data_IF_199606889633
#
_entry.id   IF_199606889633
#
_cell.length_a   1.000
_cell.length_b   1.000
_cell.length_c   1.000
_cell.angle_alpha   90.00
_cell.angle_beta   90.00
_cell.angle_gamma   90.00
#
_symmetry.space_group_name_H-M   'P 1'
#
loop_
_entity.id
_entity.type
_entity.pdbx_description
1 polymer ?
#
# COMPACT_ATOMS: atom_id res chain seq x y z
N UNK A 1 -24.56 -8.06 -9.42
CA UNK A 1 -23.51 -8.29 -9.40
C UNK A 1 -22.64 -7.38 -10.23
N UNK A 2 -22.38 -7.26 -11.45
CA UNK A 2 -21.82 -6.00 -12.31
C UNK A 2 -21.46 -5.11 -11.52
N UNK A 3 -22.64 -4.32 -11.34
CA UNK A 3 -23.17 -3.13 -11.13
C UNK A 3 -22.40 -2.50 -9.56
N UNK A 4 -22.59 -3.52 -8.17
CA UNK A 4 -22.38 -3.36 -7.39
C UNK A 4 -20.27 -3.60 -7.31
N UNK A 5 -20.17 -4.92 -8.26
CA UNK A 5 -18.49 -4.62 -7.92
C UNK A 5 -17.96 -4.02 -8.70
N UNK A 6 -18.58 -2.75 -9.73
CA UNK A 6 -18.33 -1.32 -10.01
C UNK A 6 -18.24 -0.35 -9.02
N UNK A 7 -19.18 -0.21 -8.04
CA UNK A 7 -19.73 0.44 -7.19
C UNK A 7 -18.28 0.32 -6.11
N UNK A 8 -18.20 -0.88 -5.72
CA UNK A 8 -17.00 -1.11 -4.77
C UNK A 8 -15.71 -0.39 -5.46
N UNK A 9 -15.37 -0.89 -6.06
CA UNK A 9 -14.01 -0.49 -6.88
C UNK A 9 -13.85 1.39 -7.31
N UNK A 10 -15.23 2.18 -6.98
CA UNK A 10 -15.38 3.76 -7.34
C UNK A 10 -15.00 3.78 -6.19
N UNK A 11 -15.52 3.54 -5.07
CA UNK A 11 -15.02 3.51 -3.44
C UNK A 11 -13.82 3.48 -3.41
N UNK A 12 -13.40 2.56 -3.54
CA UNK A 12 -11.83 1.90 -3.54
C UNK A 12 -10.71 3.20 -4.27
N UNK A 13 -11.40 3.35 -5.46
CA UNK A 13 -10.55 4.30 -6.73
C UNK A 13 -10.23 5.75 -5.71
N UNK A 14 -11.39 5.95 -5.33
CA UNK A 14 -11.74 7.30 -4.22
C UNK A 14 -10.86 7.13 -3.08
N UNK A 15 -10.70 6.13 -1.98
CA UNK A 15 -9.72 5.92 -1.43
C UNK A 15 -8.46 6.19 -1.69
N UNK A 16 -7.97 5.59 -2.55
CA UNK A 16 -6.67 5.22 -3.01
C UNK A 16 -5.73 6.93 -3.82
N UNK A 17 -7.20 7.73 -3.81
CA UNK A 17 -6.85 9.03 -4.80
C UNK A 17 -6.79 10.02 -3.44
N UNK A 18 -7.47 9.88 -2.45
CA UNK A 18 -7.38 10.49 -1.29
C UNK A 18 -6.02 10.23 -0.34
N UNK A 19 -5.67 8.51 -0.87
CA UNK A 19 -4.44 8.32 0.27
C UNK A 19 -3.17 8.89 -0.66
N UNK A 20 -3.22 8.83 -1.82
CA UNK A 20 -2.27 9.17 -2.58
C UNK A 20 -1.90 10.65 -2.40
N UNK A 21 -3.26 11.76 -2.62
CA UNK A 21 -2.84 12.90 -2.55
C UNK A 21 -2.33 13.14 -0.67
N UNK A 22 -2.94 12.34 -0.20
CA UNK A 22 -2.67 13.09 1.56
C UNK A 22 -0.98 12.77 1.23
N UNK A 23 -0.41 11.63 0.84
CA UNK A 23 0.92 11.27 0.89
C UNK A 23 1.64 11.97 0.28
N UNK A 24 1.63 12.38 -1.34
CA UNK A 24 2.14 13.95 -1.55
C UNK A 24 2.30 15.15 -0.88
N UNK A 25 1.00 15.22 -0.31
CA UNK A 25 0.99 16.57 0.34
C UNK A 25 1.83 16.73 1.47
N UNK A 26 2.27 15.10 1.98
CA UNK A 26 2.89 15.44 3.74
C UNK A 26 4.38 15.10 3.63
N UNK A 27 4.32 14.73 2.15
CA UNK A 27 6.26 14.45 1.55
C UNK A 27 6.48 16.35 1.18
N UNK A 28 5.41 17.43 0.52
CA UNK A 28 6.01 18.22 0.35
C UNK A 28 6.21 19.35 1.30
N UNK A 29 4.83 18.96 2.95
CA UNK A 29 5.73 19.43 3.54
C UNK A 29 6.61 19.20 4.57
N UNK A 30 6.73 17.99 4.74
CA UNK A 30 8.08 17.17 5.56
C UNK A 30 9.61 17.79 4.98
N UNK A 31 9.46 17.27 3.54
CA UNK A 31 10.66 17.42 2.79
C UNK A 31 10.82 19.03 2.13
N UNK A 32 10.07 19.81 1.65
CA UNK A 32 10.19 21.17 1.49
C UNK A 32 9.94 22.82 2.39
N UNK A 33 8.83 21.78 3.02
CA UNK A 33 8.25 22.90 4.12
C UNK A 33 6.99 23.70 3.26
N UNK A 34 6.80 22.81 2.22
CA UNK A 34 5.63 23.52 1.08
C UNK A 34 4.18 23.25 1.60
N UNK A 35 3.29 23.80 1.75
CA UNK A 35 1.84 23.78 2.15
C UNK A 35 1.46 23.45 0.64
N UNK A 36 0.81 22.40 0.01
CA UNK A 36 0.39 21.96 -1.43
C UNK A 36 -1.48 21.59 -1.09
N UNK A 37 -1.86 22.23 -1.39
CA UNK A 37 -3.81 21.86 -2.09
C UNK A 37 -3.83 20.61 -1.83
N UNK A 38 -4.12 19.93 -0.74
CA UNK A 38 -4.54 18.41 -0.30
C UNK A 38 -5.26 18.23 -1.98
N UNK A 39 -6.41 18.90 -1.95
CA UNK A 39 -7.70 18.65 -3.44
C UNK A 39 -7.30 18.07 -4.45
N UNK A 40 -5.93 19.53 -4.59
CA UNK A 40 -5.35 19.12 -6.34
C UNK A 40 -4.41 18.36 -6.34
N UNK A 41 -3.63 17.50 -5.30
CA UNK A 41 -3.04 16.62 -4.97
C UNK A 41 -4.00 15.50 -5.32
N UNK A 42 -4.95 15.39 -5.02
CA UNK A 42 -5.90 13.99 -4.95
C UNK A 42 -6.98 13.98 -6.19
N UNK A 43 -6.90 14.89 -6.87
CA UNK A 43 -7.14 14.88 -8.46
C UNK A 43 -6.54 15.12 -9.39
N UNK A 44 -4.39 15.26 -9.16
CA UNK A 44 -3.63 15.60 -9.76
C UNK A 44 -3.45 14.00 -10.20
N UNK A 45 -3.62 12.97 -8.91
CA UNK A 45 -3.25 11.33 -8.25
C UNK A 45 -4.40 10.71 -9.32
N UNK A 46 -5.69 11.32 -9.20
CA UNK A 46 -6.47 10.17 -9.81
C UNK A 46 -6.41 10.69 -11.40
N UNK A 47 -6.37 11.42 -11.88
CA UNK A 47 -5.80 11.57 -13.29
C UNK A 47 -4.38 10.78 -13.60
N UNK A 48 -3.35 11.01 -12.72
CA UNK A 48 -2.67 10.34 -13.49
C UNK A 48 -2.91 8.36 -13.33
N UNK A 49 -3.94 7.82 -12.50
CA UNK A 49 -4.03 6.62 -12.06
C UNK A 49 -5.01 6.16 -13.49
N UNK A 50 -6.27 6.96 -14.05
CA UNK A 50 -7.07 7.08 -14.94
C UNK A 50 -6.14 7.00 -16.16
N UNK A 51 -5.13 7.13 -16.31
CA UNK A 51 -4.19 7.71 -17.65
C UNK A 51 -3.72 6.32 -17.62
N UNK A 52 -3.00 6.00 -16.42
CA UNK A 52 -2.22 4.30 -16.81
C UNK A 52 -3.23 3.32 -16.77
N UNK A 53 -4.77 3.51 -16.03
CA UNK A 53 -5.80 2.47 -16.92
C UNK A 53 -6.01 2.08 -18.43
N UNK A 54 -6.04 3.64 -18.85
CA UNK A 54 -6.53 4.27 -20.11
C UNK A 54 -5.33 3.21 -21.28
N UNK A 55 -4.58 3.25 -21.25
CA UNK A 55 -2.94 2.60 -21.19
C UNK A 55 -3.02 1.01 -21.64
N UNK A 56 -3.87 0.75 -20.34
CA UNK A 56 -4.37 -0.52 -20.25
C UNK A 56 -3.05 -1.18 -19.64
N UNK A 57 -3.11 -2.81 -19.59
CA UNK A 57 -2.37 -3.74 -19.23
C UNK A 57 -0.64 -3.12 -19.58
N UNK A 58 -0.37 -2.76 -20.17
CA UNK A 58 1.34 -2.45 -20.63
C UNK A 58 1.51 -1.29 -19.84
N UNK A 59 0.53 0.01 -19.53
CA UNK A 59 1.00 0.73 -18.67
C UNK A 59 1.43 0.30 -17.20
N UNK A 60 0.00 -0.29 -16.83
CA UNK A 60 0.42 -0.70 -15.42
C UNK A 60 1.58 -2.04 -15.18
N UNK A 61 1.61 -2.99 -16.50
CA UNK A 61 3.02 -3.90 -16.28
C UNK A 61 4.33 -2.39 -16.10
N UNK A 62 4.61 -1.49 -17.21
CA UNK A 62 6.05 -0.70 -17.10
C UNK A 62 5.36 -0.02 -15.44
N UNK A 63 4.71 0.26 -15.31
CA UNK A 63 4.80 0.83 -13.28
C UNK A 63 4.85 0.18 -12.67
N UNK A 64 4.77 -1.31 -12.70
CA UNK A 64 4.85 -2.54 -11.83
C UNK A 64 6.14 -2.95 -11.65
N UNK A 65 7.15 -2.83 -12.94
CA UNK A 65 8.38 -3.50 -13.23
C UNK A 65 9.30 -2.54 -12.30
N UNK A 66 9.08 -0.96 -12.09
CA UNK A 66 10.02 -0.19 -11.53
C UNK A 66 9.46 0.22 -10.27
N UNK A 67 7.84 0.12 -10.23
CA UNK A 67 7.68 0.80 -8.61
C UNK A 67 7.84 -0.27 -7.31
N UNK A 68 7.30 -1.63 -7.91
CA UNK A 68 7.42 -2.59 -6.89
C UNK A 68 8.70 -2.93 -6.53
N UNK A 69 9.65 -3.28 -7.52
CA UNK A 69 11.31 -3.00 -6.66
C UNK A 69 11.53 -2.08 -5.63
N UNK A 70 11.02 -1.32 -6.21
CA UNK A 70 11.18 0.48 -4.98
C UNK A 70 10.94 0.50 -4.13
N UNK A 71 9.71 0.32 -4.03
CA UNK A 71 8.62 -0.02 -3.17
C UNK A 71 9.36 -1.14 -1.70
N UNK A 72 9.69 -2.23 -2.50
CA UNK A 72 10.30 -3.36 -2.00
C UNK A 72 11.38 -3.06 -0.91
N UNK A 73 12.09 -2.33 -1.39
CA UNK A 73 13.49 -1.56 -0.99
C UNK A 73 13.17 -0.82 0.02
N UNK A 74 12.28 0.32 -0.52
CA UNK A 74 11.80 1.22 1.06
C UNK A 74 11.39 0.28 2.08
N UNK A 75 10.69 -0.16 1.47
CA UNK A 75 9.68 -0.55 2.77
C UNK A 75 10.97 -1.66 3.46
N UNK A 76 11.23 -2.54 2.92
CA UNK A 76 12.68 -3.29 3.80
C UNK A 76 13.87 -2.35 4.10
N UNK A 77 14.24 -1.46 3.43
CA UNK A 77 15.24 -0.21 4.16
C UNK A 77 14.73 0.72 5.36
N UNK A 78 13.22 1.03 5.16
CA UNK A 78 12.50 1.64 6.41
C UNK A 78 12.57 0.57 7.38
N UNK A 79 12.12 -1.08 7.52
CA UNK A 79 11.81 -1.79 8.01
C UNK A 79 13.74 -1.91 9.06
N UNK A 80 14.57 -2.30 8.31
CA UNK A 80 15.62 -2.45 8.79
C UNK A 80 16.50 -1.50 9.90
N UNK A 81 15.93 -0.12 9.27
CA UNK A 81 16.22 1.46 10.21
C UNK A 81 15.32 1.14 10.96
N UNK A 82 14.30 1.15 10.86
CA UNK A 82 13.15 0.77 12.39
C UNK A 82 14.14 0.08 13.65
N UNK A 83 14.78 -1.39 13.49
CA UNK A 83 15.11 -2.05 14.12
C UNK A 83 16.55 -1.42 14.92
N UNK A 84 16.72 -0.27 14.10
CA UNK A 84 18.29 0.75 14.78
C UNK A 84 17.86 1.50 15.53
N UNK A 85 16.57 1.66 15.41
CA UNK A 85 15.30 3.56 15.99
C UNK A 85 15.07 2.24 17.27
N UNK A 86 14.44 1.64 16.93
CA UNK A 86 13.27 0.88 18.14
C UNK A 86 13.66 -0.45 18.23
N UNK A 87 14.30 -1.12 19.45
CA UNK A 87 14.64 -2.47 19.85
C UNK A 87 13.49 -3.83 19.41
N UNK A 88 13.17 -4.52 18.94
CA UNK A 88 12.53 -5.25 18.90
C UNK A 88 11.46 -5.86 20.07
N UNK A 89 12.02 -5.61 21.26
CA UNK A 89 11.36 -6.04 22.79
C UNK A 89 10.22 -4.95 22.86
N UNK A 90 10.77 -3.89 22.72
CA UNK A 90 9.74 -2.58 22.78
C UNK A 90 8.50 -2.74 21.26
N UNK A 91 9.03 -2.89 20.22
CA UNK A 91 7.82 -3.35 19.18
C UNK A 91 6.73 -4.93 19.45
N UNK A 92 7.90 -5.66 19.99
CA UNK A 92 6.48 -6.97 19.96
C UNK A 92 5.38 -6.45 21.59
N UNK A 93 6.18 -5.52 22.50
CA UNK A 93 5.02 -5.38 23.65
C UNK A 93 4.65 -3.93 23.56
N UNK A 94 4.47 -3.28 22.31
CA UNK A 94 3.64 -2.14 22.42
C UNK A 94 2.20 -2.33 22.56
N UNK A 95 1.88 -1.09 22.95
CA UNK A 95 0.16 -1.74 23.17
C UNK A 95 -0.33 -0.94 22.21
N UNK A 96 -1.66 -2.09 21.97
CA UNK A 96 -2.11 -1.69 20.06
C UNK A 96 -2.92 -0.23 20.08
N UNK A 97 -2.37 0.39 19.33
CA UNK A 97 -3.06 1.83 18.82
C UNK A 97 -4.30 1.97 18.63
N UNK A 98 -4.99 1.24 18.59
CA UNK A 98 -6.38 0.76 18.72
C UNK A 98 -6.88 -0.42 18.99
N UNK A 99 -7.42 -0.54 20.10
CA UNK A 99 -7.84 -1.88 20.56
C UNK A 99 -9.09 -2.43 19.64
N UNK A 100 -9.16 -3.34 18.73
CA UNK A 100 -10.44 -3.82 17.97
C UNK A 100 -10.48 -5.64 18.37
N UNK A 101 -11.62 -6.21 18.29
CA UNK A 101 -11.87 -7.61 18.70
C UNK A 101 -11.02 -8.86 17.50
N UNK A 102 -11.01 -9.58 17.78
CA UNK A 102 -10.04 -10.72 17.00
C UNK A 102 -11.38 -10.72 15.36
N UNK A 103 -12.59 -11.09 15.71
CA UNK A 103 -13.41 -10.73 14.63
C UNK A 103 -13.37 -9.74 13.60
N UNK A 104 -13.37 -8.54 13.92
CA UNK A 104 -13.03 -7.27 13.78
C UNK A 104 -11.55 -7.31 12.75
N UNK A 105 -10.61 -7.81 13.19
CA UNK A 105 -9.34 -7.55 12.57
C UNK A 105 -9.25 -8.88 11.77
N UNK A 106 -9.81 -10.21 11.57
CA UNK A 106 -10.18 -10.93 10.47
C UNK A 106 -11.01 -10.32 9.46
N UNK A 107 -12.12 -10.04 9.51
CA UNK A 107 -13.29 -8.75 8.95
C UNK A 107 -12.36 -7.92 7.74
N UNK A 108 -11.76 -7.39 8.89
CA UNK A 108 -10.51 -6.22 7.85
C UNK A 108 -9.51 -6.60 7.13
N UNK A 109 -9.11 -7.76 7.66
CA UNK A 109 -7.82 -8.80 6.64
C UNK A 109 -8.75 -9.19 5.50
N UNK A 110 -10.40 -10.00 5.85
CA UNK A 110 -10.75 -10.55 4.65
C UNK A 110 -10.83 -9.81 3.91
N UNK A 111 -11.72 -8.59 4.29
CA UNK A 111 -12.00 -7.53 3.20
C UNK A 111 -11.05 -6.79 2.62
N UNK A 112 -10.01 -6.71 2.64
CA UNK A 112 -9.06 -6.21 1.84
C UNK A 112 -7.96 -7.08 1.49
N UNK A 113 -8.45 -7.95 1.13
CA UNK A 113 -8.25 -9.11 0.72
C UNK A 113 -8.99 -9.61 -0.48
N UNK A 114 -10.35 -9.81 -0.10
CA UNK A 114 -11.35 -10.33 -1.09
C UNK A 114 -11.36 -9.36 -2.61
N UNK A 115 -11.09 -8.18 -2.73
CA UNK A 115 -10.94 -7.63 -4.00
C UNK A 115 -10.05 -8.03 -4.86
N UNK A 116 -8.71 -8.17 -4.16
CA UNK A 116 -7.65 -8.63 -4.55
C UNK A 116 -7.86 -10.03 -5.40
N UNK A 117 -8.52 -10.96 -5.23
CA UNK A 117 -8.66 -12.51 -5.40
C UNK A 117 -9.58 -12.27 -6.36
N UNK A 118 -10.94 -11.43 -6.69
CA UNK A 118 -11.95 -11.45 -7.30
C UNK A 118 -11.62 -10.82 -8.59
N UNK A 119 -10.21 -9.49 -8.66
CA UNK A 119 -9.45 -8.85 -9.83
C UNK A 119 -8.07 -10.06 -10.35
N UNK A 120 -8.00 -10.54 -9.80
CA UNK A 120 -6.83 -11.57 -9.99
C UNK A 120 -6.47 -12.60 -11.68
N UNK A 121 -7.84 -12.57 -11.74
CA UNK A 121 -8.17 -13.35 -13.46
C UNK A 121 -8.24 -12.48 -14.51
N UNK A 122 -8.25 -10.85 -14.23
CA UNK A 122 -7.86 -9.98 -14.80
C UNK A 122 -6.53 -9.87 -15.25
N UNK A 123 -5.57 -10.11 -14.26
CA UNK A 123 -4.22 -10.11 -14.19
C UNK A 123 -3.93 -11.43 -15.24
N UNK A 124 -3.96 -12.72 -14.75
CA UNK A 124 -3.85 -13.77 -15.13
C UNK A 124 -4.47 -14.15 -16.83
N UNK A 125 -5.10 -13.44 -17.22
CA UNK A 125 -5.56 -13.62 -18.49
C UNK A 125 -4.05 -13.25 -19.73
N UNK A 126 -3.48 -12.70 -19.14
CA UNK A 126 -2.04 -12.31 -19.75
C UNK A 126 -1.16 -12.93 -19.40
N UNK A 127 -1.17 -14.10 -19.19
CA UNK A 127 0.15 -14.76 -18.25
C UNK A 127 0.29 -15.77 -19.78
N UNK A 128 1.45 -16.03 -20.16
CA UNK A 128 2.20 -16.71 -21.50
C UNK A 128 1.74 -18.92 -20.70
N UNK A 129 1.67 -19.08 -19.85
CA UNK A 129 1.20 -20.30 -19.16
C UNK A 129 0.35 -20.46 -17.63
N UNK A 130 -0.27 -21.23 -17.69
CA UNK A 130 -0.81 -21.56 -16.82
C UNK A 130 -0.35 -21.83 -15.46
N UNK A 131 1.13 -22.03 -15.45
CA UNK A 131 1.88 -22.55 -14.42
C UNK A 131 2.19 -21.05 -14.51
N UNK A 132 2.50 -20.71 -15.17
CA UNK A 132 3.46 -18.79 -14.66
C UNK A 132 2.53 -18.15 -13.73
N UNK A 133 0.97 -18.59 -14.44
CA UNK A 133 0.04 -17.56 -13.69
C UNK A 133 -0.34 -18.24 -12.44
N UNK A 134 -0.09 -19.35 -12.06
CA UNK A 134 -0.44 -20.23 -10.78
C UNK A 134 0.99 -20.11 -10.07
N UNK A 135 1.43 -19.81 -10.17
CA UNK A 135 3.11 -19.66 -9.44
C UNK A 135 3.15 -18.28 -9.12
N UNK A 136 2.91 -17.10 -9.83
CA UNK A 136 2.55 -15.82 -9.89
C UNK A 136 1.62 -15.25 -8.46
N UNK A 137 0.23 -16.13 -8.31
CA UNK A 137 -0.58 -16.21 -8.08
C UNK A 137 -0.10 -16.95 -6.03
N UNK A 138 0.32 -17.39 -6.13
CA UNK A 138 0.57 -17.86 -4.87
C UNK A 138 1.73 -17.08 -4.28
N UNK A 139 2.97 -17.05 -5.20
CA UNK A 139 3.87 -16.07 -4.30
C UNK A 139 3.39 -14.88 -3.98
N UNK A 140 2.43 -14.37 -5.18
CA UNK A 140 2.24 -12.39 -4.70
C UNK A 140 1.22 -13.30 -3.42
N UNK A 141 0.13 -13.52 -3.39
CA UNK A 141 -1.11 -14.09 -2.20
C UNK A 141 -0.10 -14.89 -1.13
N UNK A 142 0.85 -15.77 -0.67
CA UNK A 142 1.21 -16.61 0.24
C UNK A 142 2.78 -16.14 0.81
N UNK A 143 2.99 -15.26 -0.05
CA UNK A 143 4.46 -14.40 0.45
C UNK A 143 4.63 -12.77 0.19
N UNK A 144 3.74 -12.44 -0.88
CA UNK A 144 3.77 -10.90 -0.97
C UNK A 144 2.71 -10.41 -0.30
N UNK A 145 2.23 -10.64 0.01
CA UNK A 145 0.71 -9.55 0.83
C UNK A 145 1.53 -10.08 2.02
N UNK A 146 1.42 -11.08 2.93
CA UNK A 146 1.77 -11.52 3.88
C UNK A 146 3.24 -10.53 4.62
N UNK A 147 3.79 -10.49 3.63
CA UNK A 147 5.57 -9.40 4.11
C UNK A 147 4.96 -7.79 3.92
N UNK A 148 3.85 -7.34 3.39
CA UNK A 148 3.52 -6.38 3.25
C UNK A 148 3.13 -6.06 4.65
N UNK A 149 2.08 -6.74 5.25
CA UNK A 149 0.56 -6.68 6.16
C UNK A 149 1.92 -6.78 7.19
N UNK A 150 2.98 -7.77 7.60
CA UNK A 150 3.64 -7.62 8.42
C UNK A 150 5.05 -6.61 8.84
N UNK A 151 5.35 -5.97 7.32
CA UNK A 151 5.91 -4.67 7.45
C UNK A 151 4.97 -3.50 7.99
N UNK A 152 4.06 -3.66 7.55
CA UNK A 152 3.12 -2.29 8.11
C UNK A 152 2.75 -2.75 9.33
N UNK A 153 2.72 -3.95 10.11
CA UNK A 153 2.53 -3.62 11.43
C UNK A 153 3.96 -3.35 11.97
N UNK A 154 5.06 -4.05 12.15
CA UNK A 154 6.23 -3.27 12.42
C UNK A 154 6.51 -1.78 12.27
N UNK A 155 5.78 -1.29 11.61
CA UNK A 155 5.71 0.46 11.70
C UNK A 155 4.52 0.86 12.28
N UNK A 156 3.70 0.64 12.14
CA UNK A 156 2.42 0.75 12.99
C UNK A 156 3.23 0.72 14.79
N UNK A 157 3.26 -0.81 14.86
CA UNK A 157 3.63 -0.73 16.65
C UNK A 157 5.11 -0.22 16.88
N UNK A 158 5.92 0.34 16.21
CA UNK A 158 7.06 0.86 16.71
C UNK A 158 6.97 2.84 16.76
N UNK A 159 6.04 3.00 15.41
CA UNK A 159 6.05 4.90 15.76
C UNK A 159 4.64 4.70 16.34
N UNK A 160 3.92 3.75 17.00
CA UNK A 160 2.21 4.20 17.37
C UNK A 160 1.32 5.11 16.80
N UNK A 161 1.40 5.28 14.94
CA UNK A 161 1.11 5.34 14.17
C UNK A 161 0.29 4.84 12.90
N UNK A 162 -0.42 5.24 12.46
CA UNK A 162 -0.88 4.68 11.50
C UNK A 162 -0.91 5.24 10.28
N UNK A 163 -0.17 6.16 10.03
CA UNK A 163 -0.06 7.02 8.89
C UNK A 163 1.71 6.49 8.44
N UNK A 164 1.69 5.61 7.38
CA UNK A 164 2.43 5.01 6.98
C UNK A 164 3.98 6.08 6.31
N UNK A 165 2.96 6.82 5.60
CA UNK A 165 3.76 8.11 4.99
C UNK A 165 5.01 8.57 5.84
N UNK A 166 4.31 9.28 6.62
CA UNK A 166 4.46 9.68 7.95
C UNK A 166 6.01 9.03 8.52
N UNK A 167 5.79 8.28 8.72
CA UNK A 167 6.60 7.17 9.39
C UNK A 167 7.46 7.01 8.69
N UNK A 168 7.69 6.54 7.52
CA UNK A 168 8.76 6.44 6.81
C UNK A 168 9.36 7.53 6.23
N UNK A 169 8.94 8.77 6.36
CA UNK A 169 9.68 9.73 5.63
C UNK A 169 10.51 10.44 7.05
N UNK A 170 10.11 10.19 8.15
CA UNK A 170 10.78 10.58 9.65
C UNK A 170 11.66 9.18 9.86
N UNK A 171 11.51 8.29 9.60
CA UNK A 171 12.25 6.96 9.18
C UNK A 171 13.74 6.68 8.36
N UNK A 172 13.24 7.57 7.29
CA UNK A 172 14.45 7.45 6.21
C UNK A 172 15.42 8.96 6.52
N UNK A 173 14.67 9.89 6.96
CA UNK A 173 15.44 11.39 7.63
C UNK A 173 15.53 12.25 7.10
N UNK A 174 14.19 12.20 5.75
CA UNK A 174 13.71 13.14 4.59
C UNK A 174 12.66 14.40 5.74
N UNK A 175 12.43 14.30 7.22
CA UNK A 175 12.13 14.75 7.83
C UNK A 175 12.64 16.19 9.01
N UNK A 176 13.43 16.76 8.03
CA UNK A 176 13.70 18.16 9.42
C UNK A 176 12.80 19.07 9.01
#
# INVERSE_FOLDING_TARGET
MASDFALCNFGWFGYQCTFFGSSITSMFKLAAGIEVNLTACIVIGGLLMMITAIVGYKGIKVLSQFGVPLLFLLVIGGVIKTFTVVPAGEIVSAPPVEPISFATAVSLMVGSFIVGVSIVQDFTRYSKTVKDSSIGIVLGFTIGYPAVVICGAIFACAFQSNDLTNTLINVLGFGY
#
